data_IF_648663344539
#
_entry.id   IF_648663344539
#
_cell.length_a   1.000
_cell.length_b   1.000
_cell.length_c   1.000
_cell.angle_alpha   90.00
_cell.angle_beta   90.00
_cell.angle_gamma   90.00
#
_symmetry.space_group_name_H-M   'P 1'
#
loop_
_entity.id
_entity.type
_entity.pdbx_description
1 polymer ?
#
# COMPACT_ATOMS: atom_id res chain seq x y z
N UNK A 1 -7.98 -29.55 -32.85
CA UNK A 1 -8.54 -27.90 -32.66
C UNK A 1 -7.96 -27.47 -34.16
N UNK A 2 -8.82 -26.97 -34.64
CA UNK A 2 -9.45 -25.73 -35.85
C UNK A 2 -8.54 -24.69 -35.94
N UNK A 3 -7.20 -24.50 -36.60
CA UNK A 3 -6.75 -23.33 -36.63
C UNK A 3 -6.90 -22.14 -36.65
N UNK A 4 -8.33 -21.59 -37.41
CA UNK A 4 -9.24 -20.69 -37.63
C UNK A 4 -10.04 -20.74 -36.81
N UNK A 5 -10.43 -21.71 -35.10
CA UNK A 5 -10.76 -20.77 -33.98
C UNK A 5 -9.83 -19.95 -33.03
N UNK A 6 -10.10 -18.96 -32.97
CA UNK A 6 -9.70 -17.86 -31.56
C UNK A 6 -9.76 -18.27 -30.51
N UNK A 7 -8.94 -17.55 -29.45
CA UNK A 7 -8.88 -17.70 -27.75
C UNK A 7 -10.50 -17.10 -27.88
N UNK A 8 -11.13 -17.62 -27.00
CA UNK A 8 -12.90 -16.87 -26.92
C UNK A 8 -12.29 -15.52 -25.40
N UNK A 9 -12.82 -14.80 -25.56
CA UNK A 9 -12.82 -13.34 -24.91
C UNK A 9 -12.47 -13.48 -23.44
N UNK A 10 -12.81 -14.52 -23.09
CA UNK A 10 -13.33 -14.83 -21.48
C UNK A 10 -11.49 -15.23 -21.27
N UNK A 11 -11.18 -15.99 -21.98
CA UNK A 11 -10.09 -16.96 -21.99
C UNK A 11 -8.65 -15.72 -22.57
N UNK A 12 -9.20 -14.46 -22.75
CA UNK A 12 -8.03 -13.43 -23.11
C UNK A 12 -8.25 -12.86 -22.04
N UNK A 13 -9.18 -12.02 -21.16
CA UNK A 13 -9.56 -11.58 -20.14
C UNK A 13 -8.84 -12.64 -18.72
N UNK A 14 -8.88 -13.94 -18.59
CA UNK A 14 -8.62 -14.06 -17.45
C UNK A 14 -6.65 -14.62 -17.54
N UNK A 15 -6.48 -14.59 -18.79
CA UNK A 15 -5.12 -14.91 -19.17
C UNK A 15 -4.00 -13.55 -19.14
N UNK A 16 -4.89 -12.75 -18.33
CA UNK A 16 -4.33 -10.94 -18.51
C UNK A 16 -4.54 -10.78 -17.11
N UNK A 17 -5.35 -10.80 -16.52
CA UNK A 17 -5.32 -10.50 -14.98
C UNK A 17 -4.87 -11.92 -13.95
N UNK A 18 -4.40 -12.82 -14.65
CA UNK A 18 -4.41 -14.45 -14.54
C UNK A 18 -4.86 -14.84 -13.22
N UNK A 19 -6.23 -15.14 -13.47
CA UNK A 19 -7.43 -15.64 -13.24
C UNK A 19 -7.60 -16.97 -13.68
N UNK A 20 -6.80 -17.44 -14.67
CA UNK A 20 -7.22 -18.81 -15.35
C UNK A 20 -6.39 -19.75 -14.08
N UNK A 21 -7.01 -21.09 -14.15
CA UNK A 21 -6.87 -21.99 -13.50
C UNK A 21 -5.72 -22.78 -14.35
N UNK A 22 -5.29 -23.40 -13.80
CA UNK A 22 -3.60 -24.72 -14.39
C UNK A 22 -4.23 -25.00 -15.65
N UNK A 23 -5.25 -25.81 -15.55
CA UNK A 23 -5.47 -26.35 -17.22
C UNK A 23 -6.07 -25.25 -18.16
N UNK A 24 -6.66 -24.31 -17.55
CA UNK A 24 -7.17 -23.22 -19.09
C UNK A 24 -5.71 -22.23 -19.49
N UNK A 25 -4.89 -21.95 -18.65
CA UNK A 25 -3.99 -21.85 -18.66
C UNK A 25 -3.11 -22.23 -19.56
N UNK A 26 -2.97 -23.89 -19.55
CA UNK A 26 -2.52 -25.04 -20.27
C UNK A 26 -2.83 -24.60 -22.14
N UNK A 27 -4.67 -24.79 -21.93
CA UNK A 27 -5.15 -24.43 -23.27
C UNK A 27 -4.82 -23.12 -24.02
N UNK A 28 -4.66 -21.91 -23.16
CA UNK A 28 -4.15 -20.95 -23.83
C UNK A 28 -2.61 -20.98 -24.44
N UNK A 29 -1.83 -21.43 -23.49
CA UNK A 29 -0.33 -21.77 -24.32
C UNK A 29 -0.21 -22.32 -25.27
N UNK A 30 -1.27 -23.23 -25.19
CA UNK A 30 -0.64 -24.50 -26.33
C UNK A 30 -1.31 -24.11 -27.95
N UNK A 31 -2.62 -23.12 -27.70
CA UNK A 31 -3.39 -22.44 -28.46
C UNK A 31 -2.21 -21.28 -29.65
N UNK A 32 -1.59 -20.46 -28.17
CA UNK A 32 -1.01 -19.44 -28.74
C UNK A 32 0.53 -19.65 -29.33
N UNK A 33 0.73 -21.01 -29.10
CA UNK A 33 2.10 -21.79 -29.60
C UNK A 33 1.45 -21.82 -31.27
N UNK A 34 0.41 -22.17 -31.71
CA UNK A 34 -0.24 -22.65 -32.75
C UNK A 34 -0.89 -21.50 -33.72
N UNK A 35 -1.00 -20.03 -32.83
CA UNK A 35 -1.85 -18.96 -33.64
C UNK A 35 -1.02 -17.85 -33.44
N UNK A 36 -1.15 -17.11 -34.81
CA UNK A 36 -0.06 -16.24 -34.54
C UNK A 36 -1.15 -15.23 -34.62
N UNK A 37 -2.25 -15.07 -34.65
CA UNK A 37 -2.88 -13.95 -34.28
C UNK A 37 -3.36 -14.26 -33.57
N UNK A 38 -3.32 -14.59 -32.29
CA UNK A 38 -4.15 -14.59 -30.86
C UNK A 38 -2.98 -14.02 -30.09
N UNK A 39 -1.55 -14.95 -30.75
CA UNK A 39 -0.07 -13.87 -30.17
C UNK A 39 -0.01 -12.80 -30.15
N UNK A 40 -0.08 -12.06 -31.42
CA UNK A 40 0.22 -10.76 -31.47
C UNK A 40 -0.73 -9.68 -30.90
N UNK A 41 -2.34 -10.31 -30.27
CA UNK A 41 -3.38 -9.68 -30.02
C UNK A 41 -3.11 -10.02 -28.29
N UNK A 42 -2.48 -10.78 -27.85
CA UNK A 42 -2.02 -11.03 -26.50
C UNK A 42 -0.63 -10.56 -26.56
N UNK A 43 0.19 -10.19 -27.51
CA UNK A 43 1.40 -8.98 -27.04
C UNK A 43 1.47 -7.75 -27.21
N UNK A 44 0.64 -7.32 -27.99
CA UNK A 44 -0.03 -5.97 -27.90
C UNK A 44 -0.93 -5.59 -26.62
N UNK A 45 -1.47 -6.51 -26.12
CA UNK A 45 -2.69 -6.06 -24.95
C UNK A 45 -1.79 -5.99 -23.71
N UNK A 46 -0.93 -7.08 -23.36
CA UNK A 46 0.35 -7.14 -22.52
C UNK A 46 1.38 -6.30 -22.36
N UNK A 47 1.55 -5.35 -23.74
CA UNK A 47 2.43 -4.69 -23.76
C UNK A 47 3.66 -5.29 -23.73
N UNK A 48 3.84 -6.32 -24.11
CA UNK A 48 5.02 -7.82 -24.01
C UNK A 48 6.28 -6.60 -25.02
N UNK A 49 5.77 -5.86 -25.99
CA UNK A 49 6.87 -5.34 -27.02
C UNK A 49 8.02 -4.41 -25.78
N UNK A 50 7.28 -3.82 -24.76
CA UNK A 50 7.69 -2.57 -23.90
C UNK A 50 8.87 -3.47 -23.17
N UNK A 51 8.03 -4.78 -22.34
CA UNK A 51 9.09 -5.70 -21.77
C UNK A 51 10.07 -6.18 -22.28
N UNK A 52 10.20 -6.71 -23.56
CA UNK A 52 10.96 -6.97 -24.64
C UNK A 52 12.55 -5.97 -24.90
N UNK A 53 11.64 -4.80 -25.05
CA UNK A 53 12.64 -3.91 -25.24
C UNK A 53 13.52 -3.17 -23.64
N UNK A 54 12.63 -3.57 -22.37
CA UNK A 54 13.53 -3.50 -21.22
C UNK A 54 14.47 -4.34 -21.24
N UNK A 55 14.03 -5.33 -21.40
CA UNK A 55 15.09 -6.71 -21.27
C UNK A 55 16.18 -6.66 -22.44
N UNK A 56 15.97 -6.04 -23.68
CA UNK A 56 17.21 -5.68 -24.58
C UNK A 56 18.00 -4.74 -24.28
N UNK A 57 17.38 -3.48 -23.15
CA UNK A 57 18.31 -2.75 -22.89
C UNK A 57 19.15 -2.69 -21.85
N UNK A 58 18.48 -4.16 -20.55
CA UNK A 58 19.15 -4.72 -19.73
C UNK A 58 20.55 -5.18 -20.47
N UNK A 59 20.14 -6.21 -21.64
CA UNK A 59 21.32 -7.11 -21.99
C UNK A 59 21.81 -6.35 -23.01
N UNK A 60 21.88 -5.26 -23.12
CA UNK A 60 23.13 -4.10 -24.12
C UNK A 60 23.63 -3.67 -23.06
N UNK A 61 24.91 -4.02 -23.05
CA UNK A 61 25.89 -3.59 -22.50
C UNK A 61 26.29 -1.56 -22.39
N UNK A 62 26.21 -1.00 -21.99
CA UNK A 62 26.19 0.44 -21.84
C UNK A 62 27.47 0.90 -23.04
N UNK A 63 26.84 1.77 -23.95
CA UNK A 63 27.67 2.55 -24.76
C UNK A 63 29.11 3.22 -24.00
N UNK A 64 30.16 2.78 -24.25
CA UNK A 64 31.13 3.12 -23.57
C UNK A 64 31.86 4.22 -24.49
N UNK A 65 31.98 5.46 -23.43
CA UNK A 65 32.55 6.76 -24.32
C UNK A 65 34.07 6.18 -25.24
N UNK A 66 33.92 6.62 -25.95
CA UNK A 66 35.25 6.98 -27.42
C UNK A 66 36.07 7.55 -26.39
N UNK A 67 37.22 7.61 -25.56
CA UNK A 67 38.68 7.17 -25.45
C UNK A 67 39.58 6.24 -25.91
N UNK A 68 40.77 7.07 -27.12
CA UNK A 68 41.63 6.37 -28.02
C UNK A 68 42.56 5.89 -27.28
N UNK A 69 43.90 5.11 -27.32
CA UNK A 69 45.15 4.77 -27.06
C UNK A 69 44.97 3.17 -26.41
N UNK A 70 45.48 2.09 -27.34
CA UNK A 70 45.73 0.49 -27.18
C UNK A 70 47.34 0.64 -26.96
N UNK A 71 47.98 -0.50 -26.05
CA UNK A 71 47.78 -1.62 -26.20
C UNK A 71 48.60 -2.93 -24.82
N UNK A 72 47.46 -3.19 -25.27
CA UNK A 72 47.72 -4.73 -24.12
C UNK A 72 49.39 -5.30 -23.84
N UNK A 73 49.43 -5.15 -22.51
CA UNK A 73 50.52 -6.23 -21.65
C UNK A 73 50.00 -6.59 -20.35
N UNK A 74 50.07 -7.59 -19.74
CA UNK A 74 50.11 -8.18 -18.35
C UNK A 74 48.35 -8.52 -17.74
N UNK A 75 47.70 -9.50 -17.90
CA UNK A 75 46.96 -10.45 -17.37
C UNK A 75 48.01 -10.90 -15.88
N UNK A 76 46.98 -11.16 -14.88
CA UNK A 76 47.28 -12.25 -14.05
C UNK A 76 48.10 -11.89 -12.66
N UNK A 77 47.27 -10.64 -11.96
CA UNK A 77 47.77 -10.50 -10.30
C UNK A 77 46.12 -10.17 -9.81
N UNK A 78 45.45 -9.97 -10.21
CA UNK A 78 43.77 -9.28 -9.47
C UNK A 78 42.74 -10.26 -9.00
N UNK A 79 42.81 -11.13 -10.27
CA UNK A 79 41.59 -11.77 -9.93
C UNK A 79 41.04 -12.71 -8.75
N UNK A 80 41.61 -12.60 -7.52
CA UNK A 80 40.93 -13.07 -5.97
C UNK A 80 40.40 -11.51 -5.37
N UNK A 81 40.41 -10.41 -5.90
CA UNK A 81 40.18 -9.37 -5.18
C UNK A 81 38.68 -9.05 -5.50
N UNK A 82 38.14 -9.27 -6.63
CA UNK A 82 36.97 -9.37 -7.25
C UNK A 82 36.28 -9.82 -6.94
N UNK A 83 36.27 -11.23 -6.48
CA UNK A 83 35.04 -11.72 -5.67
C UNK A 83 34.53 -11.59 -4.61
N UNK A 84 35.80 -10.99 -3.56
CA UNK A 84 35.44 -10.15 -2.73
C UNK A 84 34.63 -9.05 -2.68
N UNK A 85 34.52 -8.14 -3.35
CA UNK A 85 34.23 -7.17 -3.64
C UNK A 85 33.12 -6.97 -4.54
N UNK A 86 32.37 -8.45 -5.31
CA UNK A 86 31.50 -8.61 -5.61
C UNK A 86 30.33 -8.74 -4.95
N UNK A 87 31.20 -9.76 -3.78
CA UNK A 87 30.17 -10.22 -2.46
C UNK A 87 29.66 -9.12 -1.65
N UNK A 88 30.34 -8.38 -1.68
CA UNK A 88 30.34 -6.88 -0.88
C UNK A 88 29.36 -6.28 -1.76
N UNK A 89 28.98 -5.84 -2.94
CA UNK A 89 28.53 -5.21 -3.73
C UNK A 89 27.11 -5.54 -3.74
N UNK A 90 26.14 -6.63 -3.26
CA UNK A 90 25.31 -7.28 -3.44
C UNK A 90 24.64 -7.60 -1.94
N UNK A 91 25.71 -7.43 -0.85
CA UNK A 91 25.25 -7.09 0.41
C UNK A 91 25.21 -6.09 0.59
N UNK A 92 25.67 -4.83 0.13
CA UNK A 92 25.84 -3.56 0.70
C UNK A 92 24.96 -2.85 -0.34
N UNK A 93 24.12 -3.07 -0.38
CA UNK A 93 22.78 -2.18 -0.81
C UNK A 93 22.06 -2.07 0.47
N UNK A 94 22.41 -0.85 0.71
CA UNK A 94 22.08 -0.31 2.26
C UNK A 94 20.80 -0.01 1.40
N UNK A 95 19.63 0.11 1.79
CA UNK A 95 18.73 0.47 1.30
C UNK A 95 18.45 2.47 1.43
N UNK A 96 18.79 2.71 0.08
CA UNK A 96 18.52 4.15 -0.18
C UNK A 96 17.15 5.12 1.21
N UNK A 97 17.71 5.03 2.05
CA UNK A 97 17.38 6.50 2.88
C UNK A 97 17.93 7.43 2.31
N UNK A 98 17.15 7.98 1.63
CA UNK A 98 17.32 9.63 0.74
C UNK A 98 18.22 10.35 1.69
N UNK A 99 19.67 9.86 1.20
CA UNK A 99 20.88 10.57 1.56
C UNK A 99 20.94 11.76 0.50
N UNK A 100 19.76 12.42 -0.36
CA UNK A 100 20.01 13.70 -1.11
C UNK A 100 20.65 14.53 0.01
N UNK A 101 21.67 15.30 -0.95
CA UNK A 101 21.89 16.57 -0.03
C UNK A 101 20.53 17.33 -0.12
N UNK A 102 20.64 18.35 0.50
CA UNK A 102 18.91 18.86 1.30
C UNK A 102 18.87 19.84 0.02
N UNK A 103 19.45 20.07 -1.13
CA UNK A 103 19.12 20.28 -2.37
C UNK A 103 18.01 19.34 -3.68
N UNK A 104 18.56 18.63 -3.42
CA UNK A 104 17.52 17.06 -4.14
C UNK A 104 16.26 16.70 -3.41
N UNK A 105 16.32 16.87 -2.08
CA UNK A 105 14.79 16.65 -1.25
C UNK A 105 13.55 17.41 -1.65
N UNK A 106 12.49 16.82 -2.32
CA UNK A 106 11.06 17.27 -2.23
C UNK A 106 10.89 18.75 -1.27
N UNK A 107 10.39 19.42 -1.54
CA UNK A 107 10.68 20.79 -0.46
C UNK A 107 9.12 20.50 0.60
N UNK A 108 8.46 19.38 0.44
CA UNK A 108 7.83 18.92 1.43
C UNK A 108 8.50 18.10 2.57
N UNK A 109 9.28 17.46 1.85
CA UNK A 109 10.01 16.51 2.64
C UNK A 109 11.25 17.55 3.51
N UNK A 110 11.87 18.38 2.85
CA UNK A 110 12.74 19.27 3.92
C UNK A 110 12.50 20.19 4.66
N UNK A 111 10.90 20.15 4.30
CA UNK A 111 10.13 21.11 5.38
C UNK A 111 9.76 20.78 6.53
N UNK A 112 9.01 19.39 6.45
CA UNK A 112 9.00 18.30 7.59
C UNK A 112 10.30 17.84 8.44
N UNK A 113 11.31 17.11 7.47
CA UNK A 113 12.43 17.62 8.83
C UNK A 113 12.79 18.60 9.31
N UNK A 114 13.17 20.13 8.72
CA UNK A 114 13.06 20.80 9.37
C UNK A 114 12.80 21.57 10.60
N UNK A 115 11.51 21.35 10.05
CA UNK A 115 10.21 21.42 11.27
C UNK A 115 10.10 20.48 12.68
N UNK A 116 10.30 19.41 11.99
CA UNK A 116 9.69 18.23 12.64
C UNK A 116 7.92 17.73 12.85
N UNK A 117 7.37 18.17 11.79
CA UNK A 117 5.99 18.46 11.56
C UNK A 117 5.82 18.31 10.06
N UNK A 118 4.38 17.73 10.42
CA UNK A 118 3.93 17.07 9.02
C UNK A 118 2.43 18.05 8.65
N UNK A 119 2.35 18.28 7.32
CA UNK A 119 1.41 19.08 6.82
C UNK A 119 0.03 17.74 6.78
N UNK A 120 -1.02 18.27 7.30
CA UNK A 120 -2.17 17.26 7.29
C UNK A 120 -3.61 17.85 6.89
N UNK A 121 -4.31 17.48 5.77
CA UNK A 121 -5.00 17.74 5.26
C UNK A 121 -6.30 18.23 6.73
N UNK A 122 -7.18 19.11 6.22
CA UNK A 122 -8.31 19.81 7.56
C UNK A 122 -8.77 19.02 7.83
N UNK A 123 -9.62 17.85 6.57
CA UNK A 123 -10.65 16.79 6.78
C UNK A 123 -10.42 16.29 7.61
N UNK A 124 -9.22 15.54 8.27
CA UNK A 124 -8.87 15.05 9.16
C UNK A 124 -9.42 15.03 10.32
N UNK A 125 -9.82 16.31 11.01
CA UNK A 125 -10.53 17.26 12.03
C UNK A 125 -11.81 16.74 12.22
N UNK A 126 -12.47 16.38 10.96
CA UNK A 126 -13.79 16.37 11.23
C UNK A 126 -14.35 14.26 11.63
N UNK A 127 -13.31 13.49 10.94
CA UNK A 127 -12.97 12.21 11.15
C UNK A 127 -12.42 11.58 12.57
N UNK A 128 -12.09 12.46 13.12
CA UNK A 128 -12.02 12.70 14.51
C UNK A 128 -12.94 12.65 15.42
N UNK A 129 -13.44 11.59 15.54
CA UNK A 129 -15.08 11.83 16.08
C UNK A 129 -14.44 12.12 17.51
N UNK A 130 -15.36 13.20 18.36
CA UNK A 130 -15.39 14.11 19.58
C UNK A 130 -16.01 12.86 19.95
N UNK A 131 -15.56 12.60 21.36
CA UNK A 131 -16.29 11.80 22.37
C UNK A 131 -17.69 12.62 23.17
N UNK A 132 -18.65 11.91 22.73
CA UNK A 132 -20.21 12.66 23.33
C UNK A 132 -20.34 12.03 24.63
N UNK A 133 -19.82 13.05 25.14
CA UNK A 133 -19.97 12.69 27.43
C UNK A 133 -21.87 12.87 27.12
N UNK A 134 -22.16 11.85 27.58
CA UNK A 134 -23.98 11.74 28.36
C UNK A 134 -23.49 11.75 29.22
N UNK A 135 -24.12 12.15 30.33
CA UNK A 135 -24.16 12.08 31.61
C UNK A 135 -23.78 10.86 32.31
N UNK A 136 -22.70 10.82 33.12
CA UNK A 136 -22.01 9.63 33.72
C UNK A 136 -20.48 9.78 33.54
N UNK A 137 -19.86 9.40 34.43
CA UNK A 137 -18.55 9.29 34.26
C UNK A 137 -18.01 7.66 33.48
N UNK A 138 -17.61 8.77 32.04
CA UNK A 138 -17.47 7.30 30.69
C UNK A 138 -16.13 6.80 31.53
N UNK A 139 -15.76 5.83 31.72
CA UNK A 139 -14.75 5.07 31.85
C UNK A 139 -14.42 4.80 30.31
N UNK A 140 -13.80 6.22 30.03
CA UNK A 140 -13.43 5.94 28.18
C UNK A 140 -12.35 4.57 27.82
N UNK A 141 -13.14 3.51 28.18
CA UNK A 141 -12.57 2.39 27.42
C UNK A 141 -12.53 2.62 25.95
N UNK A 142 -11.42 2.85 25.28
CA UNK A 142 -10.66 2.77 23.56
C UNK A 142 -11.80 1.99 22.77
N UNK A 143 -11.96 2.63 21.55
CA UNK A 143 -13.14 1.68 20.88
C UNK A 143 -11.87 0.71 20.15
N UNK A 144 -12.60 -0.59 20.41
CA UNK A 144 -12.35 -1.59 20.10
C UNK A 144 -11.68 -2.00 18.92
N UNK A 145 -12.08 -0.66 18.10
CA UNK A 145 -12.09 -0.80 16.29
C UNK A 145 -10.80 0.05 16.14
N UNK A 146 -10.15 -0.41 15.67
CA UNK A 146 -8.64 -0.38 14.99
C UNK A 146 -8.14 0.24 14.14
N UNK A 147 -8.74 -0.01 12.37
CA UNK A 147 -8.21 0.65 11.47
C UNK A 147 -9.65 0.43 10.06
N UNK A 148 -9.88 1.24 9.63
CA UNK A 148 -9.91 2.50 9.31
C UNK A 148 -10.24 3.45 10.71
N UNK A 149 -9.56 4.33 11.19
CA UNK A 149 -9.88 5.04 12.29
C UNK A 149 -9.36 6.87 12.02
N UNK A 150 -9.99 7.77 12.23
CA UNK A 150 -9.61 9.39 11.94
C UNK A 150 -8.35 9.27 10.66
N UNK A 151 -8.40 8.12 9.54
CA UNK A 151 -7.86 8.59 8.59
C UNK A 151 -8.59 8.24 7.11
N UNK A 152 -7.70 8.57 6.02
CA UNK A 152 -7.93 8.49 4.72
C UNK A 152 -7.91 7.00 4.52
N UNK A 153 -8.25 6.25 3.27
CA UNK A 153 -7.88 4.88 2.88
C UNK A 153 -7.89 5.34 1.25
N UNK A 154 -7.31 4.86 0.48
CA UNK A 154 -7.10 4.37 -0.90
C UNK A 154 -8.91 4.02 -0.76
N UNK A 155 -9.09 4.25 -2.51
CA UNK A 155 -10.12 3.30 -2.83
C UNK A 155 -9.71 1.74 -2.86
N UNK A 156 -10.88 1.27 -3.01
CA UNK A 156 -10.63 -0.15 -2.31
C UNK A 156 -9.76 -1.23 -3.13
N UNK A 157 -9.22 -2.38 -2.58
CA UNK A 157 -9.43 -2.80 -1.44
C UNK A 157 -9.17 -1.69 -0.21
N UNK A 158 -10.21 -1.73 0.75
CA UNK A 158 -10.22 -1.54 2.23
C UNK A 158 -9.67 -2.65 2.99
N UNK A 159 -9.24 -2.32 4.00
CA UNK A 159 -9.05 -3.17 5.49
C UNK A 159 -9.40 -2.76 6.69
N UNK A 160 -10.33 -3.37 7.42
CA UNK A 160 -11.13 -3.93 8.24
C UNK A 160 -10.01 -4.42 9.84
N UNK A 161 -10.09 -3.89 10.64
CA UNK A 161 -9.41 -4.21 11.86
C UNK A 161 -9.78 -3.79 13.05
N UNK A 162 -10.18 -4.91 13.87
CA UNK A 162 -10.71 -4.90 15.17
C UNK A 162 -10.01 -5.37 15.89
N UNK A 163 -10.00 -5.45 17.21
CA UNK A 163 -9.65 -6.06 18.41
C UNK A 163 -10.61 -7.55 18.54
N UNK A 164 -10.04 -8.51 18.72
CA UNK A 164 -11.18 -10.00 18.65
C UNK A 164 -11.77 -10.27 20.13
N UNK A 165 -12.65 -10.57 20.42
CA UNK A 165 -13.46 -10.77 21.28
C UNK A 165 -13.17 -11.93 21.90
N UNK A 166 -12.92 -12.47 23.63
CA UNK A 166 -12.76 -13.47 24.00
C UNK A 166 -14.08 -14.35 23.73
N UNK A 167 -12.97 -15.70 23.37
CA UNK A 167 -13.92 -16.50 22.30
C UNK A 167 -14.30 -16.84 20.78
N UNK A 168 -14.99 -17.88 20.82
CA UNK A 168 -15.18 -18.23 19.89
C UNK A 168 -16.84 -17.35 18.97
N UNK A 169 -16.32 -16.11 18.36
CA UNK A 169 -17.20 -15.07 18.04
C UNK A 169 -17.27 -15.32 16.73
N UNK A 170 -18.25 -14.90 15.90
CA UNK A 170 -18.68 -14.75 14.73
C UNK A 170 -18.80 -12.93 14.14
N UNK A 171 -18.13 -12.61 13.20
CA UNK A 171 -18.18 -10.98 13.07
C UNK A 171 -18.74 -10.50 11.73
N UNK A 172 -19.67 -9.68 12.23
CA UNK A 172 -20.30 -9.10 10.87
C UNK A 172 -19.57 -7.78 10.71
N UNK A 173 -18.88 -7.29 9.90
CA UNK A 173 -18.51 -5.50 9.51
C UNK A 173 -19.56 -5.21 8.90
N UNK A 174 -20.40 -3.83 8.70
CA UNK A 174 -21.09 -2.60 8.05
C UNK A 174 -20.41 -1.03 8.09
N UNK A 175 -20.54 -0.83 7.14
CA UNK A 175 -20.29 0.28 6.69
C UNK A 175 -21.00 1.24 6.03
N UNK A 176 -21.27 2.57 7.13
CA UNK A 176 -22.29 3.69 6.58
C UNK A 176 -21.35 4.82 5.70
N UNK A 177 -22.71 5.10 5.05
CA UNK A 177 -22.32 7.21 5.03
C UNK A 177 -22.88 7.88 6.20
N UNK A 178 -21.96 8.81 6.42
CA UNK A 178 -22.76 9.94 7.55
C UNK A 178 -23.83 10.02 7.21
N UNK A 179 -24.59 9.96 6.29
CA UNK A 179 -26.43 9.86 6.10
C UNK A 179 -27.01 8.66 6.45
N UNK A 180 -25.95 7.80 7.24
CA UNK A 180 -27.04 6.12 7.81
C UNK A 180 -27.12 5.15 7.11
N UNK A 181 -26.91 6.10 5.00
CA UNK A 181 -27.24 4.30 4.20
C UNK A 181 -25.85 3.44 4.52
N UNK A 182 -26.65 2.07 4.24
CA UNK A 182 -25.61 0.92 4.42
C UNK A 182 -24.71 1.38 2.88
N UNK A 183 -23.58 1.63 2.71
CA UNK A 183 -22.19 1.52 1.72
C UNK A 183 -22.19 0.00 1.18
N UNK A 184 -21.40 -0.84 2.41
CA UNK A 184 -20.84 -2.25 2.38
C UNK A 184 -21.29 -3.15 3.63
N UNK A 185 -21.56 -4.38 3.57
CA UNK A 185 -21.65 -5.45 4.40
C UNK A 185 -20.72 -6.65 4.37
N UNK A 186 -20.07 -7.01 5.43
CA UNK A 186 -19.59 -8.11 5.36
C UNK A 186 -20.66 -9.79 5.34
N UNK A 187 -19.79 -10.69 5.03
CA UNK A 187 -20.53 -12.21 5.46
C UNK A 187 -19.79 -12.17 6.63
N UNK A 188 -19.98 -13.10 7.51
CA UNK A 188 -20.06 -13.46 8.91
C UNK A 188 -18.23 -13.69 8.44
N UNK A 189 -17.38 -13.37 9.21
CA UNK A 189 -15.98 -13.70 9.36
C UNK A 189 -15.49 -13.82 10.70
N UNK A 190 -14.98 -14.96 10.78
CA UNK A 190 -14.27 -15.55 12.06
C UNK A 190 -12.78 -14.70 12.70
N UNK A 191 -11.96 -14.46 11.79
CA UNK A 191 -11.00 -13.46 12.05
C UNK A 191 -11.51 -12.33 12.21
N UNK A 192 -10.56 -11.12 13.14
CA UNK A 192 -10.63 -9.95 13.18
C UNK A 192 -10.40 -8.78 11.95
N UNK A 193 -10.73 -9.15 10.96
CA UNK A 193 -10.14 -8.59 9.86
C UNK A 193 -10.79 -9.04 8.89
N UNK A 194 -11.69 -7.78 8.28
CA UNK A 194 -12.47 -7.60 6.66
C UNK A 194 -11.81 -7.04 5.35
N UNK A 195 -11.75 -7.48 4.55
CA UNK A 195 -11.36 -6.46 3.15
C UNK A 195 -12.51 -5.99 2.23
N UNK A 196 -12.85 -5.19 1.81
CA UNK A 196 -14.15 -4.37 1.52
C UNK A 196 -13.51 -3.98 -0.11
N UNK A 197 -13.71 -5.29 -0.79
CA UNK A 197 -13.84 -4.88 -2.43
C UNK A 197 -14.13 -4.26 -3.14
N UNK A 198 -15.53 -3.17 -2.58
CA UNK A 198 -16.38 -2.38 -3.47
C UNK A 198 -17.34 -1.66 -2.78
N UNK A 199 -18.27 -1.36 -3.43
CA UNK A 199 -19.38 -0.01 -2.68
C UNK A 199 -18.82 1.16 -2.35
N UNK A 200 -17.60 1.62 -2.19
CA UNK A 200 -17.03 2.89 -1.65
C UNK A 200 -16.56 3.72 -2.27
N UNK A 201 -17.09 4.49 -2.39
CA UNK A 201 -17.09 6.00 -3.43
C UNK A 201 -15.97 7.00 -2.69
N UNK A 202 -14.91 6.99 -3.73
CA UNK A 202 -13.81 8.44 -3.34
C UNK A 202 -14.37 9.59 -3.56
N UNK A 203 -13.89 10.26 -2.57
CA UNK A 203 -14.32 11.29 -1.90
C UNK A 203 -15.41 11.51 -0.81
N UNK A 204 -15.48 10.25 -0.34
CA UNK A 204 -16.86 10.40 0.44
C UNK A 204 -16.09 10.05 1.72
N UNK A 205 -16.78 10.23 3.11
CA UNK A 205 -16.63 9.84 4.70
C UNK A 205 -17.59 8.76 4.39
N UNK A 206 -17.36 7.92 5.46
CA UNK A 206 -18.05 6.89 6.27
C UNK A 206 -17.56 6.71 7.72
N UNK A 207 -18.35 5.85 8.07
CA UNK A 207 -18.05 5.24 9.18
C UNK A 207 -18.90 3.77 9.31
N UNK A 208 -17.92 2.88 10.74
CA UNK A 208 -18.29 1.48 10.39
C UNK A 208 -18.45 0.83 11.63
N UNK A 209 -18.92 -0.31 12.26
CA UNK A 209 -19.42 -1.05 12.70
C UNK A 209 -19.35 -2.64 13.05
N UNK A 210 -18.97 -3.17 14.01
CA UNK A 210 -19.28 -4.68 14.23
C UNK A 210 -19.88 -5.18 14.89
N UNK A 211 -20.64 -6.01 14.33
CA UNK A 211 -21.18 -6.65 15.58
C UNK A 211 -20.65 -8.15 15.21
N UNK A 212 -20.70 -8.30 16.95
CA UNK A 212 -20.37 -9.92 17.35
C UNK A 212 -21.25 -10.83 17.54
N UNK A 213 -21.66 -12.11 17.22
CA UNK A 213 -22.26 -12.79 17.07
C UNK A 213 -21.86 -14.28 17.99
N UNK A 214 -22.79 -14.73 18.84
CA UNK A 214 -22.42 -16.46 19.54
C UNK A 214 -23.67 -17.16 20.13
N UNK A 215 -23.70 -17.84 18.85
CA UNK A 215 -25.04 -18.59 19.29
C UNK A 215 -26.16 -17.12 19.41
N UNK A 216 -27.02 -17.42 20.15
CA UNK A 216 -28.04 -15.76 20.33
C UNK A 216 -27.29 -14.70 20.73
N UNK A 217 -26.14 -14.43 21.31
CA UNK A 217 -25.52 -13.54 22.05
C UNK A 217 -24.92 -12.59 21.09
N UNK A 218 -25.38 -11.51 21.11
CA UNK A 218 -25.05 -9.98 19.92
C UNK A 218 -24.41 -9.59 21.03
N UNK A 219 -23.42 -8.72 20.09
CA UNK A 219 -22.57 -6.98 20.50
C UNK A 219 -22.23 -6.87 19.56
N UNK A 220 -22.72 -5.28 19.67
CA UNK A 220 -22.19 -4.20 18.36
C UNK A 220 -21.59 -3.43 19.06
N UNK A 221 -19.88 -3.47 17.78
CA UNK A 221 -19.08 -2.17 18.54
C UNK A 221 -18.84 -1.14 17.60
N UNK A 222 -18.81 -0.05 17.96
CA UNK A 222 -18.65 0.41 19.34
C UNK A 222 -19.72 0.49 20.08
N UNK A 223 -19.57 0.41 21.32
CA UNK A 223 -21.01 -0.15 22.37
C UNK A 223 -21.86 1.54 21.94
N UNK A 224 -22.97 1.66 22.57
CA UNK A 224 -23.80 3.02 22.70
C UNK A 224 -23.58 3.91 22.83
N UNK A 225 -22.52 4.04 23.94
CA UNK A 225 -22.07 5.22 24.20
C UNK A 225 -20.61 5.54 23.59
N UNK A 226 -20.03 5.23 22.47
CA UNK A 226 -18.94 5.40 21.40
C UNK A 226 -19.41 5.87 20.24
N UNK A 227 -18.81 6.95 19.81
CA UNK A 227 -19.15 7.46 18.12
C UNK A 227 -18.20 6.31 17.65
N UNK A 228 -19.41 6.00 16.20
CA UNK A 228 -18.55 4.69 15.15
C UNK A 228 -16.71 5.37 14.54
N UNK A 229 -15.70 5.09 14.24
CA UNK A 229 -15.00 5.51 14.08
C UNK A 229 -15.17 5.47 12.47
N UNK A 230 -14.77 7.01 12.20
CA UNK A 230 -14.72 7.46 10.56
C UNK A 230 -13.47 7.28 9.73
N UNK A 231 -13.85 7.32 8.57
CA UNK A 231 -12.31 7.20 7.57
C UNK A 231 -13.22 8.08 6.14
N UNK A 232 -12.51 8.41 5.52
CA UNK A 232 -12.68 9.30 4.05
C UNK A 232 -11.28 8.12 3.15
N UNK A 233 -12.21 7.93 2.04
CA UNK A 233 -12.02 7.15 0.81
C UNK A 233 -11.32 8.28 -0.19
N UNK A 234 -9.59 8.67 -0.30
CA UNK A 234 -9.35 9.82 -1.07
C UNK A 234 -10.31 9.47 -2.37
N UNK A 235 -9.89 11.06 -2.81
CA UNK A 235 -10.49 10.87 -4.52
C UNK A 235 -9.50 10.63 -5.39
N UNK A 236 -9.94 10.28 -6.54
CA UNK A 236 -9.58 9.56 -7.60
C UNK A 236 -7.73 10.49 -7.75
N UNK A 237 -7.81 11.85 -8.23
CA UNK A 237 -6.67 12.31 -8.71
C UNK A 237 -5.87 11.74 -7.67
N UNK A 238 -6.19 12.84 -6.15
CA UNK A 238 -4.81 12.31 -5.07
C UNK A 238 -4.48 10.71 -4.78
N UNK A 239 -5.36 10.03 -4.96
CA UNK A 239 -5.19 8.23 -5.01
C UNK A 239 -3.81 7.75 -6.30
N UNK A 240 -4.20 8.20 -7.47
CA UNK A 240 -3.67 8.17 -8.43
C UNK A 240 -2.28 8.39 -8.48
N UNK A 241 -1.81 9.75 -8.03
CA UNK A 241 -1.00 10.58 -7.71
C UNK A 241 0.30 9.39 -6.60
N UNK A 242 -0.31 9.00 -5.13
CA UNK A 242 0.12 8.35 -4.67
C UNK A 242 0.76 7.27 -5.78
N UNK A 243 -0.29 6.61 -5.96
CA UNK A 243 0.06 4.84 -6.86
C UNK A 243 1.08 5.33 -7.59
N UNK A 244 0.95 6.65 -8.99
CA UNK A 244 2.51 6.58 -9.32
C UNK A 244 3.70 6.86 -8.63
N UNK A 245 3.42 7.54 -7.57
CA UNK A 245 4.58 7.70 -6.65
C UNK A 245 5.23 6.66 -5.85
N UNK A 246 4.76 5.83 -5.61
CA UNK A 246 4.63 4.38 -5.31
C UNK A 246 5.40 3.36 -6.01
N UNK A 247 4.92 3.46 -7.44
CA UNK A 247 6.06 2.88 -8.65
C UNK A 247 7.04 3.67 -9.28
N UNK A 248 7.47 4.81 -8.89
CA UNK A 248 7.94 5.37 -9.33
C UNK A 248 9.02 5.58 -8.01
N UNK A 249 8.80 5.11 -6.59
CA UNK A 249 10.26 5.37 -5.61
C UNK A 249 9.66 4.52 -4.32
N UNK A 250 9.85 2.93 -5.05
CA UNK A 250 9.43 1.93 -3.99
C UNK A 250 10.15 2.38 -2.73
N UNK A 251 11.58 2.80 -3.00
CA UNK A 251 12.37 2.34 -1.53
C UNK A 251 12.40 3.75 -0.81
N UNK A 252 11.57 4.90 -1.48
CA UNK A 252 11.81 5.88 -0.79
C UNK A 252 10.40 6.24 0.56
N UNK A 253 11.18 5.53 1.31
CA UNK A 253 10.15 5.09 2.76
C UNK A 253 9.91 6.79 3.38
N UNK A 254 11.00 7.97 3.45
CA UNK A 254 10.68 9.14 3.84
C UNK A 254 9.82 9.97 3.15
N UNK A 255 10.13 10.14 1.60
CA UNK A 255 8.85 10.78 0.87
C UNK A 255 7.47 9.90 0.77
N UNK A 256 7.43 8.91 0.55
CA UNK A 256 6.23 8.11 0.88
C UNK A 256 5.70 8.49 2.49
N UNK A 257 6.23 8.48 3.31
CA UNK A 257 5.49 8.78 4.46
C UNK A 257 5.44 10.33 4.50
N UNK A 258 6.06 11.23 4.12
CA UNK A 258 5.77 12.76 4.06
C UNK A 258 4.16 12.57 3.02
N UNK A 259 4.80 11.77 1.97
CA UNK A 259 3.46 12.43 1.37
C UNK A 259 2.40 11.61 1.49
N UNK A 260 2.07 10.49 2.04
CA UNK A 260 0.64 9.97 2.80
C UNK A 260 0.19 10.99 3.80
N UNK A 261 1.02 11.44 4.78
CA UNK A 261 0.78 12.09 5.99
C UNK A 261 0.28 13.53 5.20
N UNK A 262 0.55 13.91 4.46
CA UNK A 262 -0.15 15.07 3.35
C UNK A 262 -1.48 14.68 2.91
N UNK A 263 -1.99 13.39 2.24
CA UNK A 263 -2.89 12.98 1.65
C UNK A 263 -3.74 12.28 2.69
N UNK A 264 -3.48 12.91 4.24
CA UNK A 264 -4.30 11.92 5.18
C UNK A 264 -4.84 10.36 5.43
N UNK A 265 -3.50 9.91 4.52
CA UNK A 265 -3.10 8.49 5.14
C UNK A 265 -2.60 7.88 6.08
N UNK A 266 -2.96 8.32 7.23
CA UNK A 266 -1.90 7.96 8.45
C UNK A 266 -1.51 6.75 8.72
N UNK A 267 -2.21 5.62 8.88
CA UNK A 267 -1.72 4.15 8.96
C UNK A 267 -0.55 4.03 7.78
N UNK A 268 -0.88 4.23 6.48
CA UNK A 268 0.46 4.53 5.61
C UNK A 268 1.64 5.11 6.22
N UNK A 269 1.18 6.56 6.23
CA UNK A 269 2.15 7.27 6.43
C UNK A 269 3.17 6.81 7.53
N UNK A 270 2.80 6.18 8.99
CA UNK A 270 2.92 5.78 9.91
C UNK A 270 4.26 4.30 9.61
N UNK A 271 3.40 3.82 8.75
CA UNK A 271 4.16 2.34 8.34
C UNK A 271 5.40 2.99 7.33
N UNK A 272 5.27 4.31 6.53
CA UNK A 272 6.79 4.42 5.88
C UNK A 272 7.41 4.95 6.59
N UNK A 273 6.98 5.73 7.31
CA UNK A 273 8.32 6.63 8.08
C UNK A 273 8.81 5.55 9.71
N UNK A 274 8.03 4.87 9.81
CA UNK A 274 9.11 3.39 11.16
C UNK A 274 10.26 3.05 9.92
N UNK A 275 10.02 1.87 8.69
CA UNK A 275 10.54 2.07 7.72
C UNK A 275 11.94 2.84 7.75
N UNK A 276 11.42 4.14 7.42
CA UNK A 276 12.51 4.89 7.33
C UNK A 276 13.45 5.25 8.35
N UNK A 277 12.87 5.02 9.63
CA UNK A 277 13.12 5.22 10.97
C UNK A 277 14.60 4.00 11.38
N UNK A 278 13.82 2.94 11.05
CA UNK A 278 14.51 1.45 10.98
C UNK A 278 15.87 1.41 10.03
N UNK A 279 15.65 1.73 8.98
CA UNK A 279 16.97 2.16 7.93
C UNK A 279 18.27 3.30 8.30
N UNK A 280 17.45 4.19 8.92
CA UNK A 280 18.34 5.41 9.77
C UNK A 280 18.38 5.54 11.09
N UNK A 281 18.58 4.65 12.06
CA UNK A 281 18.21 4.93 13.79
C UNK A 281 18.63 5.93 13.79
N UNK A 282 20.10 6.72 13.67
CA UNK A 282 20.60 7.78 13.76
C UNK A 282 19.62 8.71 13.61
N UNK A 283 18.94 8.93 12.65
CA UNK A 283 17.93 10.78 12.58
C UNK A 283 16.85 10.48 13.35
N UNK A 284 17.60 11.61 14.55
CA UNK A 284 16.23 12.20 15.47
C UNK A 284 15.36 12.65 14.84
N UNK A 285 15.27 13.57 13.73
CA UNK A 285 14.61 13.89 12.70
C UNK A 285 13.19 13.10 12.20
N UNK A 286 13.58 11.70 11.89
CA UNK A 286 12.21 10.60 11.76
C UNK A 286 12.05 10.09 12.98
N UNK A 287 12.71 10.03 14.28
CA UNK A 287 11.19 9.88 15.44
C UNK A 287 10.54 11.42 15.75
N UNK A 288 10.95 12.56 15.66
CA UNK A 288 9.84 13.97 15.56
C UNK A 288 8.69 13.25 14.52
N UNK A 289 9.17 12.91 13.23
CA UNK A 289 7.79 13.31 12.71
C UNK A 289 7.23 11.92 12.70
N UNK A 290 7.42 10.66 13.46
CA UNK A 290 6.96 9.49 14.17
C UNK A 290 5.95 9.97 15.37
N UNK A 291 6.14 11.15 15.97
CA UNK A 291 5.65 12.02 17.50
C UNK A 291 4.24 12.55 16.92
N UNK A 292 4.94 13.11 15.68
CA UNK A 292 4.15 14.15 15.16
C UNK A 292 2.76 14.03 14.44
N UNK A 293 2.78 12.17 14.07
CA UNK A 293 1.26 11.33 13.65
C UNK A 293 0.83 10.94 14.88
N UNK A 294 -0.86 11.55 14.72
CA UNK A 294 -1.79 11.06 15.69
C UNK A 294 -1.70 9.91 16.04
N UNK A 295 -1.34 9.66 17.17
CA UNK A 295 -1.20 7.89 18.16
C UNK A 295 -2.64 7.19 17.49
N UNK A 296 -1.98 6.06 16.63
CA UNK A 296 -2.85 5.04 16.79
C UNK A 296 -4.43 4.66 17.62
N UNK A 297 -3.72 4.96 18.81
CA UNK A 297 -5.05 4.68 20.39
C UNK A 297 -3.97 5.66 21.33
N UNK A 298 -4.50 6.63 21.31
CA UNK A 298 -4.23 7.51 22.88
C UNK A 298 -3.68 7.14 24.07
N UNK A 299 -4.49 5.47 24.16
CA UNK A 299 -4.41 5.12 25.90
C UNK A 299 -3.90 3.56 26.04
N UNK A 300 -2.76 3.58 24.93
CA UNK A 300 -1.56 2.66 25.43
C UNK A 300 -0.62 2.85 26.05
N UNK A 301 -0.44 4.39 26.39
CA UNK A 301 0.48 4.41 27.33
C UNK A 301 0.09 4.86 28.47
N UNK A 302 -1.01 4.40 29.10
CA UNK A 302 -0.35 4.16 30.90
C UNK A 302 -0.83 3.19 31.61
#
# INVERSE_FOLDING_TARGET
>A
MNPNDHLRPESIFGFQHQMLEAEELRAVFAHIAACDQCRRLLSQRMDTNAMIDDAKSALLPPARPGMTFLPRYLAAAAAVVLVSSGALWLINRAPVVSRGTPDQQPAAVALALRTGRLDFPPFLKELASTPRTLMGEAASSGSPLLSPKATAVLAAPVEFHWQPLQGSWNYQVRVFTLSGEQAAYSQPVVEARWICETGLTPGSTYQWQVTASRGAERVTLPGPAEAPPRFRVLETAPSDRLRDLVRRLPDDHLQLGVEYARAGLLDEARHHLTEAARLAPQRQDLRLLLQALPEKNPELVR
#
